data_IF_793881873182
#
_entry.id   IF_793881873182
#
_cell.length_a   1.000
_cell.length_b   1.000
_cell.length_c   1.000
_cell.angle_alpha   90.00
_cell.angle_beta   90.00
_cell.angle_gamma   90.00
#
_symmetry.space_group_name_H-M   'P 1'
#
loop_
_entity.id
_entity.type
_entity.pdbx_description
1 polymer ?
#
# COMPACT_ATOMS: atom_id res chain seq x y z
N UNK A 1 10.64 13.51 10.72
CA UNK A 1 9.39 13.04 9.33
C UNK A 1 9.95 11.79 9.28
N UNK A 2 9.98 10.71 9.72
CA UNK A 2 10.46 9.16 9.31
C UNK A 2 9.35 8.76 7.78
N UNK A 3 10.86 8.11 7.30
CA UNK A 3 10.78 7.60 5.43
C UNK A 3 9.05 6.81 5.68
N UNK A 4 9.09 6.03 6.38
CA UNK A 4 7.51 5.26 7.00
C UNK A 4 6.22 5.87 6.87
N UNK A 5 6.32 7.03 7.42
CA UNK A 5 5.25 8.14 7.70
C UNK A 5 4.94 9.08 6.24
N UNK A 6 5.67 9.23 5.71
CA UNK A 6 5.96 9.51 4.55
C UNK A 6 5.18 9.06 3.11
N UNK A 7 5.58 7.47 3.30
CA UNK A 7 4.81 6.69 2.35
C UNK A 7 3.36 5.98 2.92
N UNK A 8 3.32 6.21 4.28
CA UNK A 8 1.91 5.78 4.81
C UNK A 8 1.16 7.01 4.45
N UNK A 9 1.88 8.28 4.51
CA UNK A 9 0.29 9.33 4.59
C UNK A 9 0.48 9.36 2.75
N UNK A 10 1.13 8.78 1.70
CA UNK A 10 0.46 8.74 0.14
C UNK A 10 0.08 7.86 -0.15
N UNK A 11 0.43 6.27 0.51
CA UNK A 11 -0.33 5.43 0.46
C UNK A 11 -1.88 5.76 0.69
N UNK A 12 -2.32 5.90 1.83
CA UNK A 12 -3.71 6.42 2.52
C UNK A 12 -4.01 7.34 1.42
N UNK A 13 -3.25 8.56 0.88
CA UNK A 13 -4.16 9.67 0.24
C UNK A 13 -3.90 9.21 -1.24
N UNK A 14 -3.94 8.10 -2.32
CA UNK A 14 -4.44 7.36 -2.85
C UNK A 14 -4.91 6.51 -2.82
N UNK A 15 -5.34 5.58 -1.86
CA UNK A 15 -6.62 4.83 -1.15
C UNK A 15 -8.04 5.45 -0.96
N UNK A 16 -7.74 6.68 -0.41
CA UNK A 16 -8.78 7.06 -0.14
C UNK A 16 -10.09 7.35 -1.27
N UNK A 17 -9.74 7.31 -2.47
CA UNK A 17 -10.82 6.62 -3.26
C UNK A 17 -11.09 5.26 -3.51
N UNK A 18 -10.19 3.86 -2.42
CA UNK A 18 -10.27 2.75 -3.01
C UNK A 18 -12.02 2.21 -1.78
N UNK A 19 -12.22 1.38 -2.20
CA UNK A 19 -14.23 1.12 -1.10
C UNK A 19 -13.05 -0.23 -0.45
N UNK A 20 -13.09 -0.02 0.89
CA UNK A 20 -13.04 -0.78 1.50
C UNK A 20 -14.43 -1.75 1.69
N UNK A 21 -13.85 -3.11 2.33
CA UNK A 21 -12.79 -3.85 2.77
C UNK A 21 -12.20 -3.86 1.39
N UNK A 22 -10.57 -4.14 0.87
CA UNK A 22 -10.43 -4.91 0.06
C UNK A 22 -10.22 -6.38 -0.24
N UNK A 23 -10.70 -7.11 -0.13
CA UNK A 23 -10.51 -8.77 -0.19
C UNK A 23 -9.57 -9.46 -0.94
N UNK A 24 -8.63 -8.99 -2.54
CA UNK A 24 -8.07 -9.38 -3.40
C UNK A 24 -6.60 -8.48 -3.42
N UNK A 25 -5.56 -8.79 -3.98
CA UNK A 25 -4.40 -7.78 -4.11
C UNK A 25 -4.74 -7.25 -5.44
N UNK A 26 -5.57 -8.02 -6.34
CA UNK A 26 -5.85 -7.15 -7.72
C UNK A 26 -6.99 -6.17 -7.02
N UNK A 27 -7.95 -5.96 -6.18
CA UNK A 27 -8.60 -4.89 -5.62
C UNK A 27 -8.00 -3.59 -5.36
N UNK A 28 -6.77 -4.35 -4.45
CA UNK A 28 -5.47 -3.67 -3.89
C UNK A 28 -4.96 -2.62 -4.64
N UNK A 29 -4.93 -3.32 -6.50
CA UNK A 29 -4.17 -2.63 -7.35
C UNK A 29 -5.00 -1.53 -7.80
N UNK A 30 -6.13 -2.02 -7.83
CA UNK A 30 -7.52 -1.58 -8.70
C UNK A 30 -7.44 0.13 -8.00
N UNK A 31 -7.45 0.10 -6.62
CA UNK A 31 -7.70 1.19 -5.74
C UNK A 31 -6.75 2.33 -5.76
N UNK A 32 -5.47 1.91 -6.35
CA UNK A 32 -4.47 2.80 -6.69
C UNK A 32 -4.56 3.55 -8.03
N UNK A 33 -4.44 5.13 -8.64
CA UNK A 33 -4.65 5.64 -9.72
C UNK A 33 -3.45 5.10 -10.37
N UNK A 34 -2.51 4.41 -10.08
CA UNK A 34 -1.31 3.91 -11.11
C UNK A 34 -1.48 1.90 -10.75
N UNK A 35 -1.87 1.77 -10.21
CA UNK A 35 -1.79 0.60 -9.61
C UNK A 35 -0.86 -0.18 -9.21
N UNK A 36 -0.20 -1.53 -9.76
CA UNK A 36 1.00 -2.29 -9.33
C UNK A 36 2.24 -1.10 -9.69
N UNK A 37 1.92 -0.18 -11.01
CA UNK A 37 3.50 1.06 -11.11
C UNK A 37 3.14 2.21 -10.01
N UNK A 38 2.04 2.66 -9.12
CA UNK A 38 2.23 3.11 -7.91
C UNK A 38 3.53 3.40 -7.23
N UNK A 39 3.94 3.87 -7.34
CA UNK A 39 5.52 4.44 -6.56
C UNK A 39 5.63 5.06 -5.77
N UNK A 40 5.87 4.78 -4.66
CA UNK A 40 6.14 5.18 -3.52
C UNK A 40 7.49 5.54 -2.78
N UNK A 41 7.90 7.11 -3.12
CA UNK A 41 9.18 7.02 -2.68
C UNK A 41 8.88 8.21 -1.33
N UNK A 42 10.33 7.76 -0.79
CA UNK A 42 10.23 8.31 0.28
C UNK A 42 12.02 8.69 0.75
N UNK A 43 12.38 9.98 0.89
CA UNK A 43 13.67 9.99 0.51
C UNK A 43 14.62 8.90 -0.10
N UNK A 44 15.50 8.34 0.49
CA UNK A 44 16.16 7.06 -0.53
C UNK A 44 15.49 5.69 -0.80
N UNK A 45 14.18 5.48 -0.27
CA UNK A 45 13.34 4.72 -0.76
C UNK A 45 12.30 4.91 -1.97
N UNK A 46 12.35 3.85 -2.57
CA UNK A 46 11.10 3.78 -3.60
C UNK A 46 10.85 1.78 -3.67
N UNK A 47 9.52 1.86 -3.49
CA UNK A 47 8.74 0.87 -3.48
C UNK A 47 7.46 0.67 -4.16
N UNK A 48 7.49 -0.06 -5.19
CA UNK A 48 5.85 -0.20 -6.35
C UNK A 48 4.68 -0.61 -5.58
N UNK A 49 3.85 -0.32 -5.21
CA UNK A 49 2.24 -0.58 -4.59
C UNK A 49 2.33 -1.86 -5.11
N UNK A 50 2.61 -2.69 -6.37
CA UNK A 50 2.55 -3.93 -6.65
C UNK A 50 3.57 -4.54 -5.62
N UNK A 51 4.52 -4.31 -5.81
CA UNK A 51 5.79 -5.21 -4.93
C UNK A 51 5.46 -5.24 -3.66
N UNK A 52 4.78 -3.98 -3.35
CA UNK A 52 4.38 -4.71 -1.61
C UNK A 52 2.79 -5.50 -1.70
N UNK A 53 2.16 -5.64 -2.87
CA UNK A 53 1.16 -6.20 -2.86
C UNK A 53 1.46 -7.75 -2.74
N UNK A 54 2.72 -7.64 -3.85
CA UNK A 54 3.01 -9.13 -3.81
C UNK A 54 4.00 -9.64 -2.16
N UNK A 55 3.83 -9.22 -1.78
CA UNK A 55 4.93 -9.26 -0.31
C UNK A 55 3.28 -9.78 0.54
N UNK A 56 2.28 -9.29 0.08
CA UNK A 56 1.18 -9.41 1.11
C UNK A 56 0.63 -10.41 0.18
N UNK A 57 0.50 -11.81 1.19
CA UNK A 57 -0.38 -12.88 1.38
C UNK A 57 -1.78 -12.78 1.14
N UNK A 58 -2.28 -13.80 0.08
CA UNK A 58 -3.95 -13.54 -0.31
C UNK A 58 -5.00 -13.94 1.11
N UNK A 59 -4.30 -14.63 2.29
CA UNK A 59 -5.16 -15.00 3.58
C UNK A 59 -4.20 -13.39 4.56
N UNK A 60 -3.85 -12.69 4.26
CA UNK A 60 -3.85 -11.08 5.41
C UNK A 60 -4.83 -10.50 5.01
N UNK A 61 -5.86 -10.77 3.70
CA UNK A 61 -7.11 -10.86 3.21
C UNK A 61 -8.45 -10.86 4.24
N UNK A 62 -9.23 -9.94 4.42
CA UNK A 62 -9.38 -8.56 3.86
C UNK A 62 -8.90 -7.67 4.79
N UNK A 63 -8.11 -6.10 4.16
CA UNK A 63 -7.65 -5.17 4.50
C UNK A 63 -9.04 -4.00 4.75
N UNK A 64 -9.17 -3.92 6.17
CA UNK A 64 -10.32 -2.89 6.69
C UNK A 64 -10.24 -1.68 6.01
N UNK A 65 -8.81 -1.14 5.90
CA UNK A 65 -8.76 0.18 6.32
C UNK A 65 -7.33 0.75 5.18
N UNK A 66 -7.33 1.67 4.83
CA UNK A 66 -6.39 2.19 3.64
C UNK A 66 -4.53 2.90 4.69
N UNK A 67 -5.18 2.55 5.85
CA UNK A 67 -4.06 2.23 7.18
C UNK A 67 -3.23 1.09 7.51
N UNK A 68 -4.32 0.07 7.50
CA UNK A 68 -3.52 -1.12 7.51
C UNK A 68 -2.89 -1.16 6.25
N UNK A 69 -3.05 -1.58 4.87
CA UNK A 69 -2.41 -1.98 3.87
C UNK A 69 -1.41 -1.15 3.95
N UNK A 70 -1.23 0.51 4.40
CA UNK A 70 -0.25 1.19 4.63
C UNK A 70 0.83 1.00 5.29
N UNK A 71 0.16 0.37 6.76
CA UNK A 71 1.06 -0.72 7.76
C UNK A 71 1.73 -1.24 7.26
N UNK A 72 0.98 -2.40 6.17
CA UNK A 72 1.47 -3.55 6.29
C UNK A 72 2.52 -3.35 5.15
N UNK A 73 2.03 -2.84 4.24
CA UNK A 73 3.15 -2.50 3.22
C UNK A 73 4.59 -1.87 3.58
N UNK A 74 4.76 -0.55 4.57
CA UNK A 74 5.84 -0.23 5.05
C UNK A 74 6.62 -1.21 5.86
N UNK A 75 5.82 -2.27 6.94
CA UNK A 75 6.88 -2.90 7.66
C UNK A 75 7.11 -3.81 7.14
N UNK A 76 6.63 -4.99 5.76
CA UNK A 76 7.27 -5.47 4.83
C UNK A 76 8.21 -5.10 3.96
N UNK A 77 8.07 -4.10 3.57
CA UNK A 77 9.31 -3.43 3.13
C UNK A 77 10.59 -2.99 3.71
N UNK A 78 10.66 -3.48 5.23
CA UNK A 78 12.25 -3.24 6.40
C UNK A 78 12.04 -1.91 6.83
N UNK A 79 10.72 -1.09 6.62
CA UNK A 79 10.94 0.79 7.19
C UNK A 79 10.33 0.56 8.62
#
# INVERSE_FOLDING_TARGET
MSVREAIKAQIIGALRGATFPIHTPEELLAAFPQGAETTCQAGDLKMTAGEAGKLLKAGDFPFKSAEEVAETIVNRAGL
#
